data_IF_174753548593
#
_entry.id   IF_174753548593
#
_cell.length_a   1.000
_cell.length_b   1.000
_cell.length_c   1.000
_cell.angle_alpha   90.00
_cell.angle_beta   90.00
_cell.angle_gamma   90.00
#
_symmetry.space_group_name_H-M   'P 1'
#
loop_
_entity.id
_entity.type
_entity.pdbx_description
1 polymer ?
#
# COMPACT_ATOMS: atom_id res chain seq x y z
N UNK A 1 13.76 13.64 0.84
CA UNK A 1 14.43 13.37 2.12
C UNK A 1 15.77 13.24 1.94
N UNK A 2 16.88 14.91 1.66
CA UNK A 2 18.10 14.66 1.10
C UNK A 2 19.06 13.70 1.79
N UNK A 3 18.94 13.70 3.48
CA UNK A 3 19.82 12.82 4.45
C UNK A 3 19.06 11.48 4.72
N UNK A 4 18.42 11.40 3.78
CA UNK A 4 18.22 9.47 4.05
C UNK A 4 18.74 8.88 2.87
N UNK A 5 18.86 7.66 3.23
CA UNK A 5 19.03 7.13 2.13
C UNK A 5 17.88 6.02 2.04
N UNK A 6 17.24 5.63 0.73
CA UNK A 6 15.89 4.80 0.99
C UNK A 6 16.56 3.74 -0.41
N UNK A 7 15.74 2.76 0.66
CA UNK A 7 16.05 1.40 -0.83
C UNK A 7 14.71 0.84 -1.03
N UNK A 8 14.21 0.56 -1.79
CA UNK A 8 12.86 0.10 -2.05
C UNK A 8 12.71 -1.61 -2.01
N UNK A 9 11.46 -1.93 -0.92
CA UNK A 9 11.48 -2.72 -0.83
C UNK A 9 10.48 -4.40 -1.47
N UNK A 10 9.31 -3.72 -1.55
CA UNK A 10 8.08 -4.13 -2.08
C UNK A 10 7.36 -2.99 -2.58
N UNK A 11 6.72 -3.85 -3.20
CA UNK A 11 5.65 -3.21 -4.26
C UNK A 11 3.99 -3.78 -3.42
N UNK A 12 3.21 -2.19 -3.34
CA UNK A 12 2.16 -2.80 -3.33
C UNK A 12 0.36 -1.93 -3.62
N UNK A 13 -0.36 -2.67 -3.63
CA UNK A 13 -1.81 -1.46 -4.04
C UNK A 13 -3.14 -2.06 -2.75
N UNK A 14 -4.12 -1.16 -3.08
CA UNK A 14 -5.29 -1.18 -2.30
C UNK A 14 -5.96 -2.69 -2.65
N UNK A 15 -7.15 -2.65 -1.57
CA UNK A 15 -8.34 -2.99 -1.87
C UNK A 15 -9.49 -2.61 -1.49
N UNK A 16 -10.54 -3.13 -1.92
CA UNK A 16 -11.85 -2.95 -1.05
C UNK A 16 -12.18 -4.31 -0.26
N UNK A 17 -12.68 -3.97 0.91
CA UNK A 17 -13.30 -4.88 1.64
C UNK A 17 -14.71 -4.26 2.01
N UNK A 18 -15.53 -5.33 2.19
CA UNK A 18 -16.73 -5.17 2.46
C UNK A 18 -17.70 -6.20 3.29
N UNK A 19 -18.39 -6.21 4.29
CA UNK A 19 -19.43 -7.49 4.63
C UNK A 19 -19.59 -8.57 3.83
N UNK A 20 -19.69 -9.84 4.46
CA UNK A 20 -19.80 -11.09 2.92
C UNK A 20 -21.28 -10.96 3.29
N UNK A 21 -22.32 -9.75 2.98
CA UNK A 21 -23.47 -10.12 2.80
C UNK A 21 -23.35 -8.30 1.83
N UNK A 22 -22.36 -7.92 1.93
CA UNK A 22 -22.49 -7.16 1.03
C UNK A 22 -22.50 -7.14 -0.61
N UNK A 23 -23.38 -5.95 -1.42
CA UNK A 23 -23.59 -6.18 -2.61
C UNK A 23 -22.41 -6.55 -3.77
N UNK A 24 -21.56 -5.90 -3.06
CA UNK A 24 -20.32 -5.86 -3.95
C UNK A 24 -19.32 -7.17 -3.55
N UNK A 25 -19.53 -7.74 -2.49
CA UNK A 25 -18.87 -9.03 -2.31
C UNK A 25 -19.11 -9.78 -3.37
N UNK A 26 -19.86 -10.27 -4.37
CA UNK A 26 -19.87 -10.78 -5.57
C UNK A 26 -18.44 -10.59 -6.37
N UNK A 27 -18.36 -9.34 -6.46
CA UNK A 27 -17.07 -8.69 -7.59
C UNK A 27 -15.57 -9.31 -6.82
N UNK A 28 -15.86 -10.45 -5.50
CA UNK A 28 -14.34 -10.75 -5.50
C UNK A 28 -13.84 -12.22 -6.12
N UNK A 29 -14.78 -12.71 -6.92
CA UNK A 29 -14.96 -13.88 -7.77
C UNK A 29 -14.68 -13.66 -9.20
N UNK A 30 -14.41 -12.34 -9.46
CA UNK A 30 -14.23 -11.22 -10.76
C UNK A 30 -13.31 -10.54 -10.34
N UNK A 31 -12.02 -11.06 -10.55
CA UNK A 31 -11.21 -10.03 -10.77
C UNK A 31 -10.79 -9.18 -11.63
N UNK A 32 -10.52 -7.78 -11.27
CA UNK A 32 -11.08 -6.84 -12.45
C UNK A 32 -12.34 -5.89 -12.45
N UNK A 33 -13.28 -6.66 -12.30
CA UNK A 33 -14.39 -6.78 -12.67
C UNK A 33 -14.82 -4.97 -11.81
N UNK A 34 -13.73 -4.76 -10.46
CA UNK A 34 -14.36 -3.40 -9.76
C UNK A 34 -14.16 -2.38 -10.41
N UNK A 35 -15.11 -0.84 -10.45
CA UNK A 35 -15.02 0.04 -10.57
C UNK A 35 -15.01 1.01 -9.95
N UNK A 36 -14.17 2.07 -10.35
CA UNK A 36 -14.36 3.77 -9.34
C UNK A 36 -15.98 3.98 -9.46
N UNK A 37 -16.96 3.89 -10.39
CA UNK A 37 -18.09 3.93 -10.05
C UNK A 37 -18.61 3.30 -9.15
N UNK A 38 -18.46 1.64 -9.90
CA UNK A 38 -19.05 1.07 -8.42
C UNK A 38 -18.83 1.49 -6.51
N UNK A 39 -17.61 2.09 -6.52
CA UNK A 39 -17.21 2.21 -5.16
C UNK A 39 -17.88 3.51 -5.23
N UNK A 40 -17.60 4.49 -5.40
CA UNK A 40 -17.89 6.05 -5.63
C UNK A 40 -19.94 5.74 -4.72
N UNK A 41 -20.85 4.59 -5.55
CA UNK A 41 -22.17 4.25 -5.16
C UNK A 41 -22.38 4.31 -3.58
N UNK A 42 -21.26 3.53 -3.15
CA UNK A 42 -21.14 3.66 -1.41
C UNK A 42 -20.10 4.55 -0.50
N UNK A 43 -20.66 4.36 1.00
CA UNK A 43 -19.57 5.67 1.63
C UNK A 43 -18.48 4.99 1.89
N UNK A 44 -17.53 5.17 1.86
CA UNK A 44 -16.11 5.35 1.90
C UNK A 44 -15.64 5.57 2.85
N UNK A 45 -14.71 4.74 3.67
CA UNK A 45 -14.09 4.20 4.89
C UNK A 45 -12.75 4.23 4.64
N UNK A 46 -11.75 4.97 4.89
CA UNK A 46 -10.09 5.23 4.19
C UNK A 46 -9.24 5.79 5.40
N UNK A 47 -8.21 5.64 4.86
CA UNK A 47 -6.91 6.13 5.35
C UNK A 47 -6.99 8.08 5.67
N UNK A 48 -6.58 8.55 6.68
CA UNK A 48 -6.49 10.07 6.79
C UNK A 48 -5.65 10.46 5.47
N UNK A 49 -5.49 11.66 5.39
CA UNK A 49 -5.15 12.51 4.23
C UNK A 49 -3.26 12.48 5.01
N UNK A 50 -2.12 11.76 4.13
CA UNK A 50 -0.99 12.19 4.83
C UNK A 50 -0.81 10.79 4.59
N UNK A 51 -1.43 9.58 4.44
CA UNK A 51 -1.19 8.46 4.81
C UNK A 51 -1.27 7.58 4.02
N UNK A 52 -0.79 6.20 4.04
CA UNK A 52 -0.53 4.98 3.25
C UNK A 52 -1.35 5.46 1.49
N UNK A 53 -0.67 6.52 1.41
CA UNK A 53 -0.50 6.67 -0.03
C UNK A 53 -1.83 7.70 -0.63
N UNK A 54 -3.04 7.84 0.31
CA UNK A 54 -4.30 8.34 0.46
C UNK A 54 -4.34 9.58 -0.96
N UNK A 55 -3.36 10.56 -1.08
CA UNK A 55 -3.22 11.71 -2.19
C UNK A 55 -3.38 10.54 -3.77
N UNK A 56 -3.01 9.23 -3.56
CA UNK A 56 -3.12 8.57 -4.96
C UNK A 56 -4.68 7.59 -5.38
N UNK A 57 -5.01 7.93 -4.15
CA UNK A 57 -6.45 7.55 -3.76
C UNK A 57 -7.77 8.54 -4.59
N UNK A 58 -7.33 9.85 -4.52
CA UNK A 58 -7.75 11.20 -4.63
C UNK A 58 -7.40 11.22 -6.04
N UNK A 59 -6.64 11.00 -6.60
CA UNK A 59 -5.90 11.29 -8.18
C UNK A 59 -6.72 10.36 -8.53
N UNK A 60 -7.25 9.47 -8.43
CA UNK A 60 -8.00 8.01 -9.12
C UNK A 60 -9.22 8.38 -9.40
N UNK A 61 -9.95 8.99 -8.01
CA UNK A 61 -11.51 9.57 -8.62
C UNK A 61 -11.09 10.79 -9.38
N UNK A 62 -10.27 12.14 -9.12
CA UNK A 62 -10.43 13.04 -9.82
C UNK A 62 -9.77 12.69 -11.23
N UNK A 63 -9.27 11.69 -11.65
CA UNK A 63 -9.25 11.51 -13.34
C UNK A 63 -10.09 10.75 -13.54
N UNK A 64 -11.24 10.05 -12.68
CA UNK A 64 -12.46 9.64 -13.19
C UNK A 64 -13.29 10.71 -13.39
N UNK A 65 -13.34 11.93 -12.89
CA UNK A 65 -14.45 12.63 -12.47
C UNK A 65 -15.48 12.18 -11.52
N UNK A 66 -15.41 12.23 -10.46
CA UNK A 66 -16.07 11.09 -9.64
C UNK A 66 -15.39 11.49 -8.31
N UNK A 67 -16.90 12.04 -7.60
CA UNK A 67 -16.68 12.77 -5.83
C UNK A 67 -16.79 11.17 -5.29
N UNK A 68 -15.48 11.03 -4.61
CA UNK A 68 -16.30 9.63 -3.31
C UNK A 68 -16.52 10.71 -2.26
N UNK A 69 -18.03 9.12 -1.58
CA UNK A 69 -18.88 10.08 -0.96
C UNK A 69 -18.00 9.33 0.63
N UNK A 70 -16.71 10.07 1.17
CA UNK A 70 -15.70 9.92 2.17
C UNK A 70 -16.24 10.12 3.70
N UNK A 71 -17.05 9.31 4.53
CA UNK A 71 -18.07 9.44 5.16
C UNK A 71 -17.23 8.80 7.00
N UNK A 72 -15.43 8.38 6.82
CA UNK A 72 -15.16 7.92 7.69
C UNK A 72 -13.54 8.04 7.35
N UNK A 73 -12.56 8.15 8.28
CA UNK A 73 -11.26 8.13 8.01
C UNK A 73 -10.23 7.97 9.37
N UNK A 74 -9.23 7.24 9.29
CA UNK A 74 -8.61 6.49 10.43
C UNK A 74 -6.86 6.31 9.85
N UNK A 75 -6.04 6.61 10.88
CA UNK A 75 -5.15 6.39 10.64
C UNK A 75 -4.54 4.70 10.56
N UNK A 76 -5.33 4.05 11.10
CA UNK A 76 -4.86 2.66 11.41
C UNK A 76 -6.10 1.87 10.05
N UNK A 77 -5.78 0.62 10.11
CA UNK A 77 -6.39 -0.41 9.18
C UNK A 77 -7.55 -1.24 10.14
N UNK A 78 -6.83 -1.82 11.25
CA UNK A 78 -8.29 -2.41 12.05
C UNK A 78 -9.15 -1.85 12.44
N UNK A 79 -8.92 -0.11 12.65
CA UNK A 79 -10.04 0.57 12.65
C UNK A 79 -10.92 1.07 11.11
N UNK A 80 -10.61 0.98 10.33
CA UNK A 80 -11.26 0.91 9.38
C UNK A 80 -11.65 -0.02 9.00
N UNK A 81 -11.41 -1.69 8.99
CA UNK A 81 -12.01 -2.96 9.08
C UNK A 81 -13.48 -2.73 10.14
N UNK A 82 -12.93 -2.33 11.55
CA UNK A 82 -14.28 -2.44 12.46
C UNK A 82 -15.60 -1.22 11.95
N UNK A 83 -15.28 -0.40 11.47
CA UNK A 83 -16.17 0.44 10.97
C UNK A 83 -16.89 0.14 9.60
N UNK A 84 -16.00 -0.74 8.77
CA UNK A 84 -16.87 -1.76 7.74
C UNK A 84 -17.85 -2.85 8.37
N UNK A 85 -17.48 -3.69 9.22
CA UNK A 85 -18.03 -4.34 10.07
C UNK A 85 -19.01 -3.75 10.84
N UNK A 86 -19.14 -2.60 10.94
CA UNK A 86 -20.84 -1.74 11.32
C UNK A 86 -21.36 -1.28 10.42
N UNK A 87 -21.10 -1.65 8.67
CA UNK A 87 -21.93 -0.86 8.52
C UNK A 87 -21.90 0.18 7.68
N UNK A 88 -20.49 1.07 8.08
CA UNK A 88 -20.81 2.51 8.14
C UNK A 88 -20.09 3.17 6.56
N UNK A 89 -19.74 1.75 5.53
CA UNK A 89 -19.39 1.75 4.48
C UNK A 89 -18.53 0.84 3.77
N UNK A 90 -17.95 0.85 2.43
CA UNK A 90 -16.71 -0.15 2.10
C UNK A 90 -15.69 0.53 2.41
N UNK A 91 -14.75 -0.38 2.80
CA UNK A 91 -13.14 0.10 2.85
C UNK A 91 -11.76 -0.12 1.78
N UNK A 92 -11.47 1.20 1.81
CA UNK A 92 -10.14 0.96 0.75
C UNK A 92 -9.04 0.89 1.80
N UNK A 93 -8.45 -0.44 1.33
CA UNK A 93 -7.10 -0.67 2.85
C UNK A 93 -5.87 -0.89 1.87
N UNK A 94 -4.90 -1.33 2.17
CA UNK A 94 -3.52 -1.34 1.71
C UNK A 94 -3.89 -3.27 1.68
N UNK A 95 -3.94 -3.61 0.04
CA UNK A 95 -3.99 -4.93 0.10
C UNK A 95 -3.51 -6.27 1.24
N UNK A 96 -1.99 -5.79 1.62
CA UNK A 96 -1.46 -6.56 2.82
C UNK A 96 -2.19 -6.71 4.15
N UNK A 97 -2.92 -5.41 4.47
CA UNK A 97 -3.77 -5.28 5.93
C UNK A 97 -4.92 -6.28 5.81
N UNK A 98 -5.24 -6.72 4.94
CA UNK A 98 -6.13 -7.68 4.72
C UNK A 98 -5.52 -9.55 5.16
N UNK A 99 -5.92 -10.20 6.05
CA UNK A 99 -5.93 -11.36 6.76
C UNK A 99 -6.85 -12.17 6.65
N UNK A 100 -6.97 -13.21 5.80
CA UNK A 100 -8.15 -14.18 5.51
C UNK A 100 -8.51 -15.03 6.49
N UNK A 101 -7.57 -15.07 8.09
CA UNK A 101 -7.89 -15.97 9.19
C UNK A 101 -8.85 -14.82 10.21
N UNK A 102 -8.09 -13.79 10.29
CA UNK A 102 -8.77 -12.97 11.67
C UNK A 102 -9.68 -11.76 11.00
N UNK A 103 -9.73 -12.08 9.34
CA UNK A 103 -11.11 -10.81 8.54
C UNK A 103 -11.64 -12.17 7.90
N UNK A 104 -11.82 -12.86 8.39
CA UNK A 104 -13.16 -14.02 7.52
C UNK A 104 -14.34 -13.73 7.41
N UNK A 105 -14.98 -12.57 8.55
CA UNK A 105 -16.07 -12.16 8.33
C UNK A 105 -16.04 -11.09 7.96
N UNK A 106 -15.34 -10.44 6.26
CA UNK A 106 -15.38 -9.46 5.73
C UNK A 106 -14.57 -10.31 4.14
N UNK A 107 -15.07 -9.94 2.98
CA UNK A 107 -14.74 -10.19 1.89
C UNK A 107 -13.60 -9.09 1.12
N UNK A 108 -12.16 -9.47 1.29
CA UNK A 108 -11.63 -8.70 0.06
C UNK A 108 -11.98 -8.60 -1.31
N UNK A 109 -11.45 -7.82 -2.20
CA UNK A 109 -11.91 -7.33 -3.08
C UNK A 109 -10.77 -7.00 -3.96
N UNK A 110 -9.97 -7.53 -5.14
CA UNK A 110 -8.97 -6.22 -5.53
C UNK A 110 -9.13 -5.17 -6.40
N UNK A 111 -8.29 -4.41 -5.94
CA UNK A 111 -8.80 -3.71 -6.64
C UNK A 111 -7.17 -2.65 -6.96
N UNK A 112 -6.31 -3.18 -7.14
CA UNK A 112 -5.51 -2.42 -7.81
C UNK A 112 -5.39 -2.11 -9.30
N UNK A 113 -5.93 -2.53 -10.08
CA UNK A 113 -5.98 -1.74 -11.30
C UNK A 113 -6.88 -0.83 -11.67
N UNK A 114 -7.46 -0.44 -10.20
CA UNK A 114 -7.82 0.91 -9.88
C UNK A 114 -6.95 2.29 -9.58
N UNK A 115 -6.21 1.51 -8.82
CA UNK A 115 -5.12 2.61 -8.32
C UNK A 115 -3.59 2.60 -8.84
N UNK A 116 -3.23 4.11 -8.97
CA UNK A 116 -1.01 3.45 -8.70
C UNK A 116 -0.78 2.78 -7.93
N UNK A 117 0.34 1.86 -7.72
CA UNK A 117 0.97 1.10 -7.20
C UNK A 117 2.05 2.20 -6.17
N UNK A 118 2.05 1.66 -4.99
CA UNK A 118 3.37 1.93 -4.22
C UNK A 118 3.91 1.34 -3.51
N UNK A 119 5.46 2.23 -3.48
CA UNK A 119 6.53 1.16 -2.89
C UNK A 119 6.96 1.62 -1.58
N UNK A 120 7.26 0.52 -0.82
CA UNK A 120 7.78 0.40 0.43
C UNK A 120 9.09 0.48 0.48
N UNK A 121 9.50 1.86 1.44
CA UNK A 121 11.01 2.02 1.41
C UNK A 121 11.97 1.72 2.84
N UNK A 122 12.78 1.68 2.98
CA UNK A 122 13.27 0.97 3.71
C UNK A 122 14.14 2.27 3.96
N UNK A 123 14.45 2.82 5.30
CA UNK A 123 15.75 4.30 5.28
C UNK A 123 16.18 4.47 6.32
N UNK A 124 17.72 4.77 6.26
CA UNK A 124 18.39 5.02 7.65
C UNK A 124 19.12 6.68 6.70
N UNK A 125 20.04 7.15 8.31
CA UNK A 125 20.57 8.77 7.74
C UNK A 125 21.43 7.76 7.11
N UNK A 126 22.00 9.12 5.80
CA UNK A 126 23.49 8.73 5.39
C UNK A 126 24.68 8.77 6.83
N UNK A 127 25.59 8.52 6.20
CA UNK A 127 26.75 8.33 6.79
C UNK A 127 26.65 7.42 8.01
N UNK A 128 24.97 6.50 8.27
CA UNK A 128 24.88 5.82 9.54
C UNK A 128 25.79 4.78 9.18
N UNK A 129 26.95 4.41 10.09
CA UNK A 129 27.03 3.19 10.44
C UNK A 129 26.51 1.77 10.76
N UNK A 130 26.20 1.16 9.94
CA UNK A 130 24.96 -0.30 10.29
C UNK A 130 26.23 -1.43 10.34
N UNK A 131 25.61 -1.66 11.80
CA UNK A 131 25.50 -2.86 12.46
C UNK A 131 24.98 -4.19 11.71
N UNK A 132 25.24 -5.45 12.06
CA UNK A 132 25.48 -6.25 11.39
C UNK A 132 23.58 -6.72 11.53
N UNK A 133 23.14 -6.59 13.17
CA UNK A 133 21.50 -6.98 13.02
C UNK A 133 20.82 -6.02 12.24
N UNK A 134 21.18 -5.02 11.85
CA UNK A 134 20.75 -4.41 11.12
C UNK A 134 20.44 -4.60 9.61
N UNK A 135 21.90 -5.17 9.18
CA UNK A 135 21.63 -5.52 8.11
C UNK A 135 20.78 -6.67 7.82
N UNK A 136 20.74 -7.71 8.98
CA UNK A 136 19.89 -9.48 9.18
C UNK A 136 18.58 -8.51 8.80
N UNK A 137 18.06 -7.52 9.81
CA UNK A 137 16.79 -6.52 9.71
C UNK A 137 16.56 -6.58 8.24
N UNK A 138 17.05 -5.69 7.70
CA UNK A 138 17.21 -5.18 6.52
C UNK A 138 16.87 -6.08 5.21
N UNK A 139 17.97 -7.81 5.07
CA UNK A 139 17.55 -8.51 4.34
C UNK A 139 16.37 -9.16 4.87
N UNK A 140 15.71 -9.88 5.88
CA UNK A 140 14.73 -10.58 6.21
C UNK A 140 13.59 -9.57 6.08
N UNK A 141 13.72 -8.18 5.79
CA UNK A 141 12.53 -7.76 5.49
C UNK A 141 12.62 -7.19 4.05
N UNK A 142 13.42 -7.03 3.53
CA UNK A 142 13.22 -7.18 1.84
C UNK A 142 14.72 -7.79 1.90
N UNK A 143 14.93 -9.19 1.08
CA UNK A 143 15.78 -10.49 0.54
C UNK A 143 16.37 -9.64 -0.65
N UNK A 144 16.06 -9.02 -1.33
CA UNK A 144 17.20 -8.44 -2.49
C UNK A 144 17.73 -7.37 -2.26
N UNK A 145 17.77 -6.83 -1.19
CA UNK A 145 18.61 -6.06 -0.25
C UNK A 145 20.04 -6.36 0.56
N UNK A 146 20.25 -7.53 -0.23
CA UNK A 146 21.78 -8.38 0.32
C UNK A 146 22.38 -7.18 0.78
N UNK A 147 23.49 -7.47 1.87
CA UNK A 147 24.51 -6.34 2.67
C UNK A 147 25.43 -5.85 1.69
N UNK A 148 26.01 -6.40 0.50
CA UNK A 148 26.59 -5.54 -0.83
C UNK A 148 25.76 -4.34 -1.47
N UNK A 149 24.52 -5.40 -1.55
CA UNK A 149 23.48 -3.92 -2.44
C UNK A 149 23.58 -3.22 -1.63
N UNK A 150 23.27 -2.93 -0.01
CA UNK A 150 23.47 -1.84 0.70
C UNK A 150 24.23 -1.15 0.64
N UNK A 151 25.92 -1.93 0.97
CA UNK A 151 26.78 -1.09 1.07
C UNK A 151 27.23 -0.45 -0.52
N UNK A 152 26.58 -0.52 -1.87
CA UNK A 152 26.79 0.19 -2.75
C UNK A 152 25.92 1.04 -3.00
N UNK A 153 24.69 0.88 -2.26
CA UNK A 153 23.43 2.11 -1.63
C UNK A 153 24.28 3.04 -0.96
N UNK A 154 25.20 3.02 0.10
CA UNK A 154 25.85 4.29 0.35
C UNK A 154 26.61 4.81 -0.01
N UNK A 155 27.14 4.54 -1.21
CA UNK A 155 27.63 5.36 -1.84
C UNK A 155 27.08 6.36 -2.97
N UNK A 156 26.59 5.63 -3.13
CA UNK A 156 25.17 6.36 -4.22
C UNK A 156 25.09 7.93 -3.52
N UNK A 157 26.13 8.63 -3.91
CA UNK A 157 25.07 10.32 -3.58
C UNK A 157 24.13 11.32 -3.86
N UNK A 158 23.54 10.65 -5.53
CA UNK A 158 22.90 11.43 -6.44
C UNK A 158 21.52 10.56 -5.91
N UNK A 159 20.53 11.11 -6.28
CA UNK A 159 18.80 10.32 -6.61
C UNK A 159 19.38 9.53 -7.59
N UNK A 160 19.60 10.02 -8.86
CA UNK A 160 19.88 9.13 -10.18
C UNK A 160 21.02 7.91 -9.94
N UNK A 161 21.85 7.92 -9.14
CA UNK A 161 22.70 6.80 -9.23
C UNK A 161 22.04 5.96 -8.14
N UNK A 162 21.18 6.11 -7.47
CA UNK A 162 20.36 4.83 -6.82
C UNK A 162 19.08 4.52 -7.74
N UNK A 163 19.08 5.92 -8.56
CA UNK A 163 17.38 5.28 -9.08
C UNK A 163 17.78 4.49 -10.20
N UNK A 164 19.44 4.42 -10.80
CA UNK A 164 20.03 3.32 -11.60
C UNK A 164 20.55 2.06 -10.74
N UNK A 165 20.95 2.31 -9.43
CA UNK A 165 21.21 0.98 -8.91
C UNK A 165 20.09 -0.28 -8.49
N UNK A 166 18.97 0.47 -8.36
CA UNK A 166 17.72 0.05 -8.16
C UNK A 166 16.70 -0.43 -9.28
N UNK A 167 17.57 -0.16 -10.64
CA UNK A 167 16.27 -0.05 -11.72
C UNK A 167 16.27 -1.61 -12.37
N UNK A 168 16.69 -2.15 -11.84
CA UNK A 168 17.11 -3.39 -12.57
C UNK A 168 16.21 -4.71 -11.53
N UNK A 169 15.99 -4.09 -10.08
CA UNK A 169 15.60 -5.16 -8.92
C UNK A 169 13.79 -5.03 -9.52
N UNK A 170 13.55 -6.22 -9.15
CA UNK A 170 11.88 -6.88 -9.71
C UNK A 170 11.61 -7.09 -8.02
N UNK A 171 10.58 -5.70 -7.89
CA UNK A 171 10.26 -6.09 -6.39
C UNK A 171 9.27 -6.89 -5.96
N UNK A 172 8.89 -7.82 -5.29
CA UNK A 172 8.27 -8.48 -4.37
C UNK A 172 6.86 -7.46 -4.54
N UNK A 173 5.40 -8.30 -4.93
CA UNK A 173 4.40 -7.52 -4.69
C UNK A 173 3.77 -8.28 -3.58
N UNK A 174 3.22 -7.28 -2.32
CA UNK A 174 2.54 -7.71 -1.56
C UNK A 174 1.10 -7.51 -1.35
#
# INVERSE_FOLDING_TARGET
>A
FKDLMMMPCYEWNRAVVVPRDHLLASRADSPGSMTLEDIAQHPIVTYVFGFTGRSRLDDAFIAASLEPNLVFTATDTDVIKTYVRLGLGVGIIASMAYDEESDSDLVRIDAGHLFTSSITHIGFRRGTFLRRYMLDLIESFAPHLEPLTVAKAQECFTAAERETLFSDIELPIR
#
